data_IF_302867061678
#
_entry.id   IF_302867061678
#
_cell.length_a   1.000
_cell.length_b   1.000
_cell.length_c   1.000
_cell.angle_alpha   90.00
_cell.angle_beta   90.00
_cell.angle_gamma   90.00
#
_symmetry.space_group_name_H-M   'P 1'
#
loop_
_entity.id
_entity.type
_entity.pdbx_description
1 polymer ?
#
# COMPACT_ATOMS: atom_id res chain seq x y z
N UNK A 1 -70.83 -40.27 -15.15
CA UNK A 1 -69.25 -40.57 -15.46
C UNK A 1 -68.45 -39.81 -14.59
N UNK A 2 -68.00 -40.37 -13.43
CA UNK A 2 -66.72 -41.30 -12.82
C UNK A 2 -65.58 -40.38 -13.18
N UNK A 3 -64.61 -40.02 -12.58
CA UNK A 3 -64.11 -40.82 -11.57
C UNK A 3 -62.74 -40.16 -10.04
N UNK A 4 -62.70 -40.25 -8.93
CA UNK A 4 -61.95 -40.43 -7.95
C UNK A 4 -60.63 -39.21 -7.94
N UNK A 5 -61.03 -38.70 -6.60
CA UNK A 5 -59.52 -39.20 -5.29
C UNK A 5 -58.34 -39.01 -5.64
N UNK A 6 -58.43 -38.27 -4.71
CA UNK A 6 -55.98 -38.15 -3.93
C UNK A 6 -55.50 -37.49 -4.46
N UNK A 7 -54.19 -36.74 -4.02
CA UNK A 7 -53.83 -36.82 -2.57
C UNK A 7 -52.83 -35.03 -2.45
N UNK A 8 -52.30 -34.69 -0.96
CA UNK A 8 -51.44 -34.55 -0.94
C UNK A 8 -50.24 -33.91 -1.62
N UNK A 9 -49.89 -32.47 -1.69
CA UNK A 9 -48.46 -32.00 -1.46
C UNK A 9 -48.21 -30.78 -0.66
N UNK A 10 -47.86 -31.18 0.17
CA UNK A 10 -46.73 -30.12 0.93
C UNK A 10 -46.22 -29.47 0.23
N UNK A 11 -46.04 -28.16 -0.25
CA UNK A 11 -45.04 -27.23 -0.67
C UNK A 11 -44.17 -26.31 0.35
N UNK A 12 -43.63 -25.88 1.36
CA UNK A 12 -43.41 -25.13 2.38
C UNK A 12 -42.81 -24.09 1.78
N UNK A 13 -42.98 -22.69 1.23
CA UNK A 13 -42.91 -21.65 0.76
C UNK A 13 -42.33 -21.29 1.91
N UNK A 14 -41.59 -20.44 2.40
CA UNK A 14 -40.66 -19.47 2.99
C UNK A 14 -41.41 -18.22 2.69
N UNK A 15 -42.45 -18.00 4.40
CA UNK A 15 -42.65 -16.63 4.19
C UNK A 15 -41.70 -15.63 4.66
N UNK A 16 -40.73 -14.66 3.73
CA UNK A 16 -39.83 -13.42 3.84
C UNK A 16 -41.09 -12.59 4.50
N UNK A 17 -41.34 -12.09 5.65
CA UNK A 17 -42.10 -10.89 5.60
C UNK A 17 -41.50 -10.01 5.65
N UNK A 18 -41.63 -9.55 5.09
CA UNK A 18 -41.24 -7.76 4.86
C UNK A 18 -42.08 -6.75 5.68
N UNK A 19 -41.44 -6.62 6.70
CA UNK A 19 -41.90 -5.52 7.25
C UNK A 19 -41.95 -4.33 6.95
N UNK A 20 -42.76 -3.05 6.31
CA UNK A 20 -42.13 -1.92 5.76
C UNK A 20 -42.58 -0.73 7.23
N UNK A 21 -41.63 -0.20 7.39
CA UNK A 21 -42.45 1.07 8.28
C UNK A 21 -41.53 1.84 7.41
N UNK A 22 -42.59 3.13 8.01
CA UNK A 22 -41.93 4.69 6.79
C UNK A 22 -40.83 5.16 8.14
N UNK A 23 -39.64 5.65 6.56
CA UNK A 23 -38.40 6.14 7.72
C UNK A 23 -37.40 5.50 7.17
N UNK A 24 -36.68 6.40 6.17
CA UNK A 24 -35.24 5.66 5.65
C UNK A 24 -34.23 5.73 6.54
N UNK A 25 -34.11 5.22 7.43
CA UNK A 25 -32.21 4.75 7.64
C UNK A 25 -32.26 3.51 7.71
N UNK A 26 -31.35 3.51 6.14
CA UNK A 26 -30.62 2.26 5.26
C UNK A 26 -29.96 1.72 6.66
N UNK A 27 -30.63 1.06 7.41
CA UNK A 27 -29.20 -0.23 7.80
C UNK A 27 -28.87 -1.18 7.06
N UNK A 28 -27.60 -0.73 6.32
CA UNK A 28 -26.39 -1.25 5.42
C UNK A 28 -25.97 -2.21 6.38
N UNK A 29 -25.87 -3.02 5.95
CA UNK A 29 -25.46 -4.58 6.58
C UNK A 29 -24.36 -4.35 7.90
N UNK A 30 -24.16 -4.63 9.23
CA UNK A 30 -23.46 -4.55 10.33
C UNK A 30 -22.54 -6.20 10.35
N UNK A 31 -23.55 -7.16 9.68
CA UNK A 31 -22.90 -8.31 9.35
C UNK A 31 -22.03 -8.51 8.56
N UNK A 32 -22.16 -7.86 7.18
CA UNK A 32 -21.63 -8.31 5.97
C UNK A 32 -20.35 -7.31 6.60
N UNK A 33 -20.16 -6.21 6.89
CA UNK A 33 -18.98 -5.43 7.40
C UNK A 33 -17.91 -6.14 8.25
N UNK A 34 -18.80 -7.43 9.24
CA UNK A 34 -17.86 -8.05 10.28
C UNK A 34 -17.17 -9.48 9.56
N UNK A 35 -17.74 -9.87 8.35
CA UNK A 35 -17.55 -11.01 7.59
C UNK A 35 -16.60 -10.52 6.76
N UNK A 36 -16.86 -9.29 5.81
CA UNK A 36 -15.43 -8.93 5.33
C UNK A 36 -13.80 -8.03 5.93
N UNK A 37 -14.15 -7.56 6.81
CA UNK A 37 -13.04 -7.36 7.94
C UNK A 37 -12.18 -8.80 8.44
N UNK A 38 -12.95 -9.54 8.83
CA UNK A 38 -12.69 -10.77 9.21
C UNK A 38 -11.53 -10.90 8.52
N UNK A 39 -12.34 -11.56 7.55
CA UNK A 39 -11.43 -12.44 6.12
C UNK A 39 -10.38 -11.39 5.50
N UNK A 40 -10.35 -10.27 5.85
CA UNK A 40 -9.40 -8.94 5.15
C UNK A 40 -7.83 -9.13 6.92
N UNK A 41 -8.37 -9.16 7.79
CA UNK A 41 -7.45 -9.85 9.05
C UNK A 41 -6.69 -10.89 8.43
N UNK A 42 -7.60 -11.99 8.13
CA UNK A 42 -6.81 -13.14 8.17
C UNK A 42 -5.73 -13.17 6.99
N UNK A 43 -6.30 -12.57 5.80
CA UNK A 43 -5.49 -12.18 4.79
C UNK A 43 -4.42 -11.58 4.77
N UNK A 44 -4.14 -10.51 6.00
CA UNK A 44 -3.13 -9.45 6.36
C UNK A 44 -2.47 -10.61 7.34
N UNK A 45 -2.81 -11.41 8.26
CA UNK A 45 -2.22 -12.34 8.88
C UNK A 45 -1.32 -13.30 8.20
N UNK A 46 -2.37 -13.66 7.19
CA UNK A 46 -1.51 -14.80 5.86
C UNK A 46 -0.18 -14.57 5.39
N UNK A 47 -0.20 -12.70 5.03
CA UNK A 47 1.10 -12.38 4.64
C UNK A 47 1.79 -12.26 5.51
N UNK A 48 1.87 -11.32 6.63
CA UNK A 48 2.80 -11.43 7.63
C UNK A 48 3.27 -12.94 8.28
N UNK A 49 2.84 -14.16 8.37
CA UNK A 49 2.94 -14.74 8.95
C UNK A 49 4.18 -15.06 7.90
N UNK A 50 3.54 -15.10 6.36
CA UNK A 50 4.58 -16.01 5.17
C UNK A 50 5.91 -15.08 5.28
N UNK A 51 5.93 -13.58 5.17
CA UNK A 51 7.15 -12.55 5.81
C UNK A 51 7.88 -13.34 6.96
N UNK A 52 7.44 -13.86 7.82
CA UNK A 52 8.10 -14.14 9.36
C UNK A 52 8.34 -15.19 8.87
N UNK A 53 8.06 -16.72 8.39
CA UNK A 53 8.79 -17.87 8.22
C UNK A 53 9.81 -17.54 7.32
N UNK A 54 9.72 -17.02 5.71
CA UNK A 54 10.49 -16.37 5.21
C UNK A 54 12.15 -15.72 5.71
N UNK A 55 11.56 -14.68 6.71
CA UNK A 55 12.67 -13.95 7.52
C UNK A 55 13.22 -14.87 8.36
N UNK A 56 12.57 -15.86 9.03
CA UNK A 56 13.33 -16.58 9.86
C UNK A 56 14.27 -17.81 9.39
N UNK A 57 13.47 -18.37 8.45
CA UNK A 57 14.30 -19.40 7.30
C UNK A 57 15.32 -18.75 6.81
N UNK A 58 15.28 -17.62 6.16
CA UNK A 58 16.44 -16.90 5.86
C UNK A 58 17.94 -16.87 7.27
N UNK A 59 17.21 -16.32 8.08
CA UNK A 59 18.31 -16.35 9.38
C UNK A 59 19.00 -18.04 9.83
N UNK A 60 18.17 -19.10 9.31
CA UNK A 60 18.69 -20.26 9.78
C UNK A 60 19.87 -20.48 8.59
N UNK A 61 19.47 -20.10 7.54
CA UNK A 61 20.12 -20.73 6.25
C UNK A 61 21.26 -19.59 6.34
N UNK A 62 21.25 -18.21 6.67
CA UNK A 62 22.07 -17.34 6.04
C UNK A 62 22.42 -16.48 7.00
N UNK A 63 22.40 -16.72 8.15
CA UNK A 63 22.44 -16.11 9.73
C UNK A 63 21.56 -14.84 10.20
N UNK A 64 21.69 -14.52 11.89
CA UNK A 64 20.77 -13.60 12.02
C UNK A 64 20.98 -12.47 11.53
N UNK A 65 22.23 -11.92 10.60
CA UNK A 65 22.37 -10.46 10.60
C UNK A 65 21.61 -10.37 9.12
N UNK A 66 21.49 -11.37 8.15
CA UNK A 66 20.50 -11.21 7.04
C UNK A 66 19.35 -11.65 7.45
N UNK A 67 18.91 -12.33 8.34
CA UNK A 67 17.15 -12.10 9.11
C UNK A 67 16.88 -10.57 9.73
N UNK A 68 17.81 -9.42 10.42
CA UNK A 68 17.96 -8.92 10.73
C UNK A 68 17.75 -7.49 9.57
N UNK A 69 18.56 -7.66 8.60
CA UNK A 69 18.31 -6.81 7.37
C UNK A 69 17.37 -7.28 6.60
N UNK A 70 16.57 -8.32 6.53
CA UNK A 70 15.25 -8.49 6.10
C UNK A 70 14.07 -8.25 6.42
N UNK A 71 13.96 -8.09 7.92
CA UNK A 71 12.67 -7.78 8.75
C UNK A 71 13.00 -6.21 8.66
N UNK A 72 14.07 -5.54 8.82
CA UNK A 72 14.56 -4.09 8.80
C UNK A 72 13.88 -3.38 7.58
N UNK A 73 14.43 -3.86 6.63
CA UNK A 73 13.69 -3.40 4.92
C UNK A 73 12.40 -3.68 4.95
N UNK A 74 11.73 -5.20 5.69
CA UNK A 74 10.24 -5.35 5.58
C UNK A 74 9.82 -4.41 6.30
N UNK A 75 9.93 -4.47 7.79
CA UNK A 75 9.12 -3.30 8.02
C UNK A 75 8.85 -1.49 7.55
N UNK A 76 10.17 -1.24 6.98
CA UNK A 76 10.37 0.03 6.72
C UNK A 76 9.61 0.04 5.03
N UNK A 77 9.61 -1.15 4.39
CA UNK A 77 8.69 -0.84 3.05
C UNK A 77 7.29 -0.96 3.56
N UNK A 78 7.05 -1.65 4.79
CA UNK A 78 5.20 -2.00 5.00
C UNK A 78 4.95 -0.82 5.62
N UNK A 79 5.96 0.28 6.40
CA UNK A 79 5.50 1.21 6.77
C UNK A 79 5.12 2.44 6.03
N UNK A 80 6.27 2.65 4.55
CA UNK A 80 6.21 3.51 4.07
C UNK A 80 5.14 3.26 2.67
N UNK A 81 4.97 1.79 2.41
CA UNK A 81 3.65 1.50 1.55
C UNK A 81 2.22 1.84 2.27
N UNK A 82 2.25 2.04 3.27
CA UNK A 82 0.72 2.51 4.10
C UNK A 82 0.79 3.75 4.13
N UNK A 83 1.70 4.53 3.78
CA UNK A 83 1.60 6.00 3.58
C UNK A 83 1.18 6.34 1.86
N UNK A 84 1.98 5.32 1.20
CA UNK A 84 1.35 5.09 -0.56
C UNK A 84 -0.40 4.96 -0.20
N UNK A 85 -0.82 3.96 0.43
CA UNK A 85 -2.23 3.82 0.23
C UNK A 85 -3.22 5.04 0.46
N UNK A 86 -2.76 5.88 1.15
CA UNK A 86 -3.32 7.37 1.63
C UNK A 86 -3.01 7.88 0.41
N UNK A 87 -2.26 7.81 -1.00
CA UNK A 87 -2.56 8.59 -2.24
C UNK A 87 -3.69 7.96 -2.63
N UNK A 88 -3.38 6.62 -2.82
CA UNK A 88 -4.53 5.30 -3.39
C UNK A 88 -5.74 5.82 -3.07
N UNK A 89 -6.29 6.27 -1.93
CA UNK A 89 -7.73 6.71 -1.34
C UNK A 89 -7.90 7.95 -1.67
N UNK A 90 -7.07 8.82 -2.02
CA UNK A 90 -7.30 10.33 -2.58
C UNK A 90 -7.46 10.05 -4.08
N UNK A 91 -6.94 9.06 -4.77
CA UNK A 91 -6.69 9.02 -6.16
C UNK A 91 -8.27 8.31 -6.13
N UNK A 92 -8.67 7.54 -5.67
CA UNK A 92 -9.72 7.10 -5.68
C UNK A 92 -10.64 7.86 -5.58
N UNK A 93 -11.12 8.39 -4.63
CA UNK A 93 -12.26 9.69 -3.99
C UNK A 93 -11.96 10.66 -5.61
N UNK A 94 -10.89 10.99 -5.85
CA UNK A 94 -10.85 12.03 -6.90
C UNK A 94 -11.35 11.87 -8.17
N UNK A 95 -11.13 10.64 -8.79
CA UNK A 95 -11.67 9.96 -10.17
C UNK A 95 -13.24 9.14 -9.10
N UNK A 96 -13.47 9.50 -8.65
CA UNK A 96 -15.02 8.61 -7.90
C UNK A 96 -14.64 7.24 -8.43
N UNK A 97 -13.81 6.62 -8.22
CA UNK A 97 -13.79 5.15 -8.69
C UNK A 97 -14.63 4.26 -7.65
N UNK A 98 -15.46 3.67 -8.20
CA UNK A 98 -16.69 2.51 -7.80
C UNK A 98 -15.61 1.76 -6.86
N UNK A 99 -16.01 1.02 -6.54
CA UNK A 99 -15.76 0.32 -4.54
C UNK A 99 -15.42 -0.95 -5.54
N UNK A 100 -16.37 -1.47 -5.93
CA UNK A 100 -16.13 -2.93 -7.50
C UNK A 100 -14.76 -3.46 -7.48
N UNK A 101 -14.39 -1.76 -8.36
CA UNK A 101 -13.12 -1.71 -9.33
C UNK A 101 -12.15 -1.33 -8.74
N UNK A 102 -11.73 -0.74 -7.59
CA UNK A 102 -10.90 -0.42 -6.79
C UNK A 102 -9.95 -2.07 -6.34
N UNK A 103 -10.56 -2.83 -6.11
CA UNK A 103 -9.75 -4.18 -6.03
C UNK A 103 -9.10 -4.36 -7.23
N UNK A 104 -9.69 -4.51 -8.24
CA UNK A 104 -9.03 -4.64 -9.79
C UNK A 104 -7.81 -3.48 -9.71
N UNK A 105 -7.80 -2.38 -9.66
CA UNK A 105 -7.37 -1.50 -10.22
C UNK A 105 -5.86 -1.74 -8.60
N UNK A 106 -6.15 -1.90 -7.80
CA UNK A 106 -4.98 -2.32 -6.88
C UNK A 106 -3.83 -3.67 -7.30
N UNK A 107 -5.28 -4.78 -7.78
CA UNK A 107 -4.41 -5.72 -8.32
C UNK A 107 -3.02 -5.46 -9.57
N UNK A 108 -3.75 -4.56 -10.70
CA UNK A 108 -2.91 -4.03 -11.61
C UNK A 108 -1.58 -3.28 -10.97
N UNK A 109 -2.37 -2.65 -10.11
CA UNK A 109 -1.02 -1.36 -9.36
C UNK A 109 -0.17 -2.11 -8.97
N UNK A 110 -0.29 -3.33 -8.13
CA UNK A 110 0.63 -4.11 -7.12
C UNK A 110 1.49 -4.62 -8.31
N UNK A 111 0.91 -5.44 -9.15
CA UNK A 111 1.60 -6.24 -10.22
C UNK A 111 2.73 -4.85 -11.21
N UNK A 112 2.36 -4.17 -11.29
CA UNK A 112 3.14 -3.01 -11.95
C UNK A 112 4.37 -2.46 -10.79
N UNK A 113 3.83 -2.10 -9.65
CA UNK A 113 4.78 -1.83 -8.49
C UNK A 113 5.82 -2.79 -8.42
N UNK A 114 5.73 -4.11 -8.32
CA UNK A 114 6.53 -5.31 -8.45
C UNK A 114 7.50 -4.75 -9.44
N UNK A 115 7.15 -4.68 -11.06
CA UNK A 115 7.89 -4.87 -12.07
C UNK A 115 9.05 -3.40 -12.16
N UNK A 116 8.50 -2.26 -11.70
CA UNK A 116 9.12 -1.02 -11.71
C UNK A 116 10.19 -0.76 -9.57
N UNK A 117 9.63 -1.86 -9.08
CA UNK A 117 10.71 -0.98 -7.78
C UNK A 117 11.70 -2.83 -8.64
N UNK A 118 11.46 -3.67 -8.48
CA UNK A 118 12.33 -4.76 -9.42
C UNK A 118 13.49 -4.29 -10.35
N UNK A 119 13.02 -2.96 -10.98
CA UNK A 119 13.69 -2.44 -11.88
C UNK A 119 15.17 -1.53 -11.21
N UNK A 120 13.96 -0.56 -10.53
CA UNK A 120 15.02 0.57 -9.82
C UNK A 120 15.69 -0.07 -8.60
N UNK A 121 15.32 -0.96 -7.81
CA UNK A 121 16.71 -1.88 -6.90
C UNK A 121 17.67 -2.20 -8.19
N UNK A 122 17.23 -3.15 -9.28
CA UNK A 122 18.54 -3.44 -10.17
C UNK A 122 19.27 -2.89 -10.66
N UNK A 123 19.04 -1.72 -10.78
CA UNK A 123 19.31 -0.23 -11.32
C UNK A 123 20.15 0.27 -10.19
N UNK A 124 19.81 0.64 -9.07
CA UNK A 124 20.25 0.98 -7.64
C UNK A 124 21.27 0.32 -7.41
N UNK A 125 21.33 -1.09 -6.87
CA UNK A 125 22.45 -1.80 -7.04
C UNK A 125 23.61 -1.75 -8.03
N UNK A 126 23.58 -1.95 -9.00
CA UNK A 126 24.61 -1.38 -9.82
C UNK A 126 24.96 -0.30 -10.17
N UNK A 127 24.22 0.90 -9.50
CA UNK A 127 24.53 2.50 -9.39
C UNK A 127 25.66 2.50 -8.03
N UNK A 128 24.63 2.36 -7.04
CA UNK A 128 25.27 1.98 -5.95
C UNK A 128 27.41 1.49 -5.95
N UNK A 129 26.88 -0.14 -6.49
CA UNK A 129 28.29 -1.04 -6.48
C UNK A 129 29.35 -0.20 -7.17
N UNK A 130 28.79 0.71 -8.20
CA UNK A 130 29.71 1.69 -9.04
C UNK A 130 30.20 3.16 -8.15
N UNK A 131 29.88 3.81 -7.70
CA UNK A 131 29.53 5.08 -7.05
C UNK A 131 29.26 4.91 -6.38
N UNK A 132 30.06 5.14 -4.94
CA UNK A 132 29.81 5.18 -3.78
C UNK A 132 29.49 6.93 -3.22
N UNK A 133 29.05 8.05 -4.25
CA UNK A 133 28.89 8.90 -3.89
C UNK A 133 27.62 9.50 -3.86
N UNK A 134 27.12 8.17 -4.76
CA UNK A 134 25.43 7.78 -4.68
C UNK A 134 24.64 7.97 -3.44
N UNK A 135 26.05 7.00 -2.39
CA UNK A 135 24.74 6.92 -1.09
C UNK A 135 24.66 7.90 -0.36
N UNK A 136 25.63 8.97 -0.42
CA UNK A 136 25.24 10.57 -0.12
C UNK A 136 24.26 10.94 -0.40
N UNK A 137 24.25 10.80 -2.04
CA UNK A 137 22.77 11.78 -2.95
C UNK A 137 21.62 11.30 -1.78
N UNK A 138 21.29 9.52 -2.23
CA UNK A 138 20.80 9.10 -1.43
C UNK A 138 19.96 9.70 0.27
N UNK A 139 21.17 9.68 0.78
CA UNK A 139 21.12 10.29 1.45
C UNK A 139 20.68 11.55 2.29
N UNK A 140 20.76 12.50 1.25
CA UNK A 140 20.64 13.64 0.90
C UNK A 140 19.38 13.76 0.90
N UNK A 141 18.43 12.45 -0.34
CA UNK A 141 17.10 12.84 -0.66
C UNK A 141 16.25 12.48 0.50
N UNK A 142 16.74 11.39 1.43
CA UNK A 142 16.13 10.61 2.88
C UNK A 142 16.11 11.73 4.00
N UNK A 143 16.72 12.74 3.95
CA UNK A 143 16.93 13.84 4.88
C UNK A 143 15.90 14.91 5.11
N UNK A 144 15.95 15.11 3.22
CA UNK A 144 15.36 16.37 2.76
C UNK A 144 13.62 15.76 2.70
N UNK A 145 13.02 14.38 2.59
CA UNK A 145 11.72 13.84 2.68
C UNK A 145 11.54 13.81 4.12
N UNK A 146 12.47 13.66 4.98
CA UNK A 146 12.25 13.54 6.38
C UNK A 146 11.91 14.90 6.72
N UNK A 147 12.49 16.12 6.20
CA UNK A 147 12.49 17.51 6.57
C UNK A 147 10.89 17.99 6.12
N UNK A 148 10.81 17.13 4.76
CA UNK A 148 9.23 18.14 4.52
C UNK A 148 8.16 17.68 5.03
N UNK A 149 8.14 15.83 5.53
CA UNK A 149 6.91 15.54 6.33
C UNK A 149 6.90 16.17 7.53
N UNK A 150 7.69 16.66 8.39
CA UNK A 150 7.90 17.45 9.41
C UNK A 150 7.51 19.05 9.66
N UNK A 151 8.02 19.37 7.97
CA UNK A 151 7.13 20.66 7.79
C UNK A 151 5.88 20.39 7.77
N UNK A 152 5.57 19.76 7.56
CA UNK A 152 3.87 19.85 6.86
C UNK A 152 3.75 19.73 5.41
N UNK A 153 4.76 19.58 4.99
CA UNK A 153 4.74 20.14 3.53
C UNK A 153 3.81 19.06 2.10
N UNK A 154 2.64 17.91 3.27
CA UNK A 154 1.69 17.78 1.94
C UNK A 154 0.68 18.28 2.64
N UNK A 155 0.71 18.99 1.43
CA UNK A 155 -1.03 20.24 1.50
C UNK A 155 -1.54 19.19 0.30
N UNK A 156 -2.17 18.04 0.99
CA UNK A 156 -3.10 17.35 0.40
C UNK A 156 -4.32 17.53 0.04
N UNK A 157 -4.55 18.86 -0.36
CA UNK A 157 -6.05 19.07 -0.59
C UNK A 157 -6.25 19.69 -1.95
N UNK A 158 -5.67 19.66 -2.92
CA UNK A 158 -5.76 19.28 -4.41
C UNK A 158 -5.09 18.38 -5.78
N UNK A 159 -5.85 17.31 -5.28
CA UNK A 159 -4.84 16.07 -6.71
C UNK A 159 -4.96 16.58 -7.98
N UNK A 160 -5.89 18.09 -8.39
CA UNK A 160 -6.18 18.40 -9.45
C UNK A 160 -4.70 18.61 -9.92
N UNK A 161 -4.01 19.60 -9.14
CA UNK A 161 -2.74 20.17 -8.97
C UNK A 161 -1.64 19.54 -9.25
N UNK A 162 -1.82 18.12 -8.53
CA UNK A 162 -0.73 17.02 -8.81
C UNK A 162 0.05 17.22 -10.64
N UNK A 163 1.19 17.32 -10.57
CA UNK A 163 1.48 16.86 -11.63
C UNK A 163 1.57 15.35 -12.47
N UNK A 164 1.39 14.71 -11.32
CA UNK A 164 1.40 13.12 -12.13
C UNK A 164 -0.17 12.47 -13.08
N UNK A 165 -1.07 13.87 -12.14
CA UNK A 165 -2.94 13.61 -12.64
C UNK A 165 -2.80 13.99 -14.02
N UNK A 166 -1.95 15.22 -13.60
CA UNK A 166 -2.23 16.62 -15.13
C UNK A 166 -1.20 15.76 -16.44
N UNK A 167 -0.21 14.91 -16.41
CA UNK A 167 0.44 14.78 -17.01
C UNK A 167 -0.51 13.67 -17.58
N UNK A 168 -0.95 12.20 -16.87
CA UNK A 168 -1.51 10.94 -16.78
C UNK A 168 -2.66 11.64 -17.94
N UNK A 169 -3.41 12.63 -17.45
CA UNK A 169 -5.15 13.56 -18.30
C UNK A 169 -4.43 13.99 -19.90
N UNK A 170 -3.51 14.37 -19.71
CA UNK A 170 -2.67 15.09 -20.90
C UNK A 170 -2.55 14.06 -22.06
N UNK A 171 -1.63 12.96 -21.62
CA UNK A 171 -1.09 11.43 -22.22
C UNK A 171 -1.85 10.73 -23.18
N UNK A 172 -2.74 10.60 -21.93
CA UNK A 172 -3.91 9.16 -22.15
C UNK A 172 -5.50 10.19 -22.53
N UNK A 173 -5.63 9.45 -23.66
CA UNK A 173 -7.61 9.93 -24.09
C UNK A 173 -8.34 9.41 -23.75
N UNK A 174 -9.19 9.76 -22.53
CA UNK A 174 -10.00 9.01 -21.69
C UNK A 174 -11.19 9.54 -22.26
N UNK A 175 -11.92 8.56 -21.82
CA UNK A 175 -13.64 8.58 -21.82
C UNK A 175 -13.95 8.96 -21.21
N UNK A 176 -15.34 10.15 -20.89
CA UNK A 176 -16.05 10.69 -20.15
C UNK A 176 -16.46 9.76 -18.70
N UNK A 177 -16.51 8.45 -19.47
CA UNK A 177 -17.40 7.56 -18.45
C UNK A 177 -16.54 6.20 -18.15
N UNK A 178 -17.33 5.46 -16.94
CA UNK A 178 -17.14 4.39 -17.07
C UNK A 178 -17.27 3.41 -17.92
N UNK A 179 -16.84 2.35 -17.84
CA UNK A 179 -17.39 1.51 -18.74
C UNK A 179 -16.98 0.05 -18.30
N UNK A 180 -18.02 -0.04 -17.05
CA UNK A 180 -17.94 -1.17 -16.23
C UNK A 180 -16.05 -1.49 -15.93
N UNK A 181 -15.69 -2.46 -15.92
CA UNK A 181 -14.34 -3.39 -15.94
C UNK A 181 -13.65 -3.16 -16.73
N UNK A 182 -13.83 -2.69 -18.14
CA UNK A 182 -12.68 -3.04 -18.96
C UNK A 182 -11.80 -1.44 -18.95
N UNK A 183 -10.88 -1.79 -19.51
CA UNK A 183 -9.46 -0.36 -19.59
C UNK A 183 -9.68 -0.07 -20.77
N UNK A 184 -10.12 -0.54 -21.42
CA UNK A 184 -10.55 0.05 -23.26
C UNK A 184 -11.91 0.12 -23.68
N UNK A 185 -12.37 1.19 -24.03
CA UNK A 185 -13.52 1.14 -24.54
C UNK A 185 -13.56 1.46 -26.23
N UNK A 186 -14.43 1.04 -27.29
CA UNK A 186 -14.49 1.40 -28.46
C UNK A 186 -15.81 2.21 -28.80
N UNK A 187 -15.61 3.37 -28.87
CA UNK A 187 -16.48 4.71 -29.14
C UNK A 187 -15.83 5.90 -29.87
N UNK A 188 -16.64 6.17 -30.46
CA UNK A 188 -16.46 6.55 -31.64
C UNK A 188 -15.78 6.60 -32.68
N UNK A 189 -15.46 5.42 -33.48
CA UNK A 189 -14.93 4.64 -34.33
C UNK A 189 -13.27 4.19 -34.03
N UNK A 190 -12.79 5.03 -32.88
CA UNK A 190 -11.75 4.69 -32.31
C UNK A 190 -12.00 4.19 -30.75
N UNK A 191 -10.41 3.20 -30.58
CA UNK A 191 -10.09 2.69 -28.95
C UNK A 191 -9.92 3.69 -28.29
N UNK A 192 -10.33 3.53 -27.22
CA UNK A 192 -10.04 4.95 -26.29
C UNK A 192 -10.00 3.90 -24.99
N UNK A 193 -8.89 4.58 -23.85
CA UNK A 193 -8.82 4.84 -22.55
C UNK A 193 -10.14 4.83 -21.72
N UNK A 194 -10.50 3.94 -20.90
CA UNK A 194 -11.22 4.16 -19.82
C UNK A 194 -10.28 5.40 -18.72
N UNK A 195 -11.53 5.67 -17.39
CA UNK A 195 -10.92 6.44 -16.77
C UNK A 195 -10.43 5.14 -15.53
N UNK A 196 -10.74 4.70 -15.71
CA UNK A 196 -9.81 2.89 -14.69
C UNK A 196 -8.59 2.72 -15.18
N UNK A 197 -8.17 2.42 -16.82
CA UNK A 197 -6.63 3.00 -16.91
C UNK A 197 -6.26 3.86 -16.80
N UNK A 198 -6.80 5.03 -17.07
CA UNK A 198 -5.84 6.58 -16.36
C UNK A 198 -5.81 6.47 -14.70
N UNK A 199 -6.19 5.93 -14.02
CA UNK A 199 -6.70 5.45 -12.51
C UNK A 199 -5.44 4.56 -12.12
N UNK A 200 -5.30 3.42 -12.85
CA UNK A 200 -4.03 2.73 -12.74
C UNK A 200 -2.72 3.22 -13.25
N UNK A 201 -2.47 3.96 -14.34
CA UNK A 201 -1.57 4.47 -15.07
C UNK A 201 -0.90 5.55 -13.38
N UNK A 202 -2.31 6.24 -13.07
CA UNK A 202 -1.57 7.21 -11.83
C UNK A 202 -0.95 6.80 -10.49
N UNK A 203 -2.07 5.80 -10.17
CA UNK A 203 -1.36 4.68 -8.92
C UNK A 203 0.16 4.03 -9.66
N UNK A 204 0.59 3.83 -10.42
CA UNK A 204 2.23 3.34 -11.27
C UNK A 204 2.51 4.53 -10.93
N UNK A 205 2.51 5.87 -11.68
CA UNK A 205 3.33 6.77 -11.11
C UNK A 205 3.82 7.16 -10.47
N UNK A 206 2.59 6.97 -9.14
CA UNK A 206 2.77 7.20 -7.70
C UNK A 206 3.52 6.71 -7.42
N UNK A 207 3.44 5.43 -7.44
CA UNK A 207 4.07 4.18 -6.51
C UNK A 207 5.61 4.48 -6.97
N UNK A 208 5.83 5.02 -8.45
CA UNK A 208 7.27 5.40 -8.46
C UNK A 208 7.82 6.53 -8.19
N UNK A 209 7.06 7.05 -8.08
CA UNK A 209 7.58 8.57 -6.96
C UNK A 209 7.50 8.10 -5.64
N UNK A 210 6.47 7.43 -4.68
CA UNK A 210 7.19 6.95 -3.58
C UNK A 210 8.55 5.81 -3.40
N UNK A 211 8.98 5.42 -4.75
CA UNK A 211 9.79 4.61 -4.56
C UNK A 211 11.40 5.39 -4.64
N UNK A 212 11.03 6.52 -4.66
CA UNK A 212 12.44 7.67 -4.41
C UNK A 212 13.33 7.98 -3.00
N UNK A 213 11.92 7.94 -2.27
CA UNK A 213 11.94 7.59 -0.63
C UNK A 213 12.02 6.52 -0.59
N UNK A 214 11.76 5.40 -0.65
CA UNK A 214 11.53 4.16 -0.19
C UNK A 214 13.09 3.07 -0.53
N UNK A 215 13.38 2.71 -1.75
CA UNK A 215 14.24 2.37 -2.28
C UNK A 215 15.42 2.41 -1.50
N UNK A 216 15.97 4.36 -1.33
CA UNK A 216 17.29 4.27 -0.75
C UNK A 216 17.35 4.17 0.88
N UNK A 217 16.08 4.42 1.69
CA UNK A 217 15.47 3.85 2.85
C UNK A 217 16.20 2.34 3.07
N UNK A 218 15.52 1.78 2.31
CA UNK A 218 15.99 0.38 2.09
C UNK A 218 17.73 -0.21 1.94
N UNK A 219 18.00 0.56 0.99
CA UNK A 219 19.80 0.35 0.55
C UNK A 219 20.01 0.81 1.94
N UNK A 220 20.08 1.93 2.71
CA UNK A 220 20.73 2.34 3.82
C UNK A 220 20.27 1.31 5.05
N UNK A 221 19.43 0.48 4.96
CA UNK A 221 19.54 -0.86 5.79
C UNK A 221 20.70 -2.02 5.75
N UNK A 222 20.17 -2.53 3.85
CA UNK A 222 21.13 -3.21 3.23
C UNK A 222 21.71 -3.33 1.91
N UNK A 223 22.63 -3.79 1.39
CA UNK A 223 23.26 -3.38 0.43
C UNK A 223 23.14 -4.64 -0.58
N UNK A 224 22.45 -5.52 -0.06
CA UNK A 224 21.96 -7.19 -0.65
C UNK A 224 20.98 -7.15 -1.72
N UNK A 225 21.07 -7.08 -2.47
CA UNK A 225 19.63 -7.42 -3.46
C UNK A 225 18.50 -8.54 -3.59
N UNK A 226 18.99 -9.49 -3.15
CA UNK A 226 18.61 -10.63 -3.19
C UNK A 226 17.40 -10.07 -1.66
N UNK A 227 17.80 -9.46 -0.71
CA UNK A 227 17.06 -9.16 0.80
C UNK A 227 16.50 -7.76 0.77
N UNK A 228 16.90 -6.68 -0.18
CA UNK A 228 16.30 -5.22 -0.74
C UNK A 228 15.00 -5.56 -1.06
N UNK A 229 15.05 -6.94 -2.25
CA UNK A 229 14.06 -7.13 -3.52
C UNK A 229 12.94 -8.06 -2.49
N UNK A 230 13.56 -9.27 -1.37
CA UNK A 230 12.43 -9.77 -1.08
C UNK A 230 11.78 -9.73 0.37
N UNK A 231 12.08 -8.49 0.57
CA UNK A 231 11.66 -7.57 1.99
C UNK A 231 10.41 -6.70 1.09
N UNK A 232 11.14 -6.04 0.12
CA UNK A 232 10.14 -5.33 -0.14
C UNK A 232 8.84 -5.77 -1.45
N UNK A 233 9.29 -6.96 -1.58
CA UNK A 233 8.21 -8.01 -2.36
C UNK A 233 7.29 -8.86 -1.19
N UNK A 234 7.66 -8.81 0.02
CA UNK A 234 6.93 -9.23 0.85
C UNK A 234 5.81 -8.71 1.71
N UNK A 235 6.41 -7.22 1.78
CA UNK A 235 5.68 -5.78 2.00
C UNK A 235 4.19 -5.89 1.08
N UNK A 236 4.58 -5.42 -0.10
CA UNK A 236 4.00 -4.95 -1.41
C UNK A 236 2.54 -6.31 -1.45
N UNK A 237 3.23 -7.45 -1.36
CA UNK A 237 1.96 -8.18 -1.82
C UNK A 237 0.53 -8.26 -0.28
N UNK A 238 1.16 -8.26 0.73
CA UNK A 238 -0.02 -8.12 1.38
C UNK A 238 -1.05 -6.67 1.42
N UNK A 239 -0.47 -5.85 0.35
CA UNK A 239 -0.88 -4.17 -0.01
C UNK A 239 -2.32 -4.16 0.03
N UNK A 240 -2.99 -5.29 -0.79
CA UNK A 240 -4.39 -5.13 -1.27
C UNK A 240 -5.42 -6.01 -0.04
N UNK A 241 -4.74 -6.70 0.91
CA UNK A 241 -5.32 -6.47 2.20
C UNK A 241 -5.03 -5.94 3.25
N UNK A 242 -4.38 -4.88 3.25
CA UNK A 242 -3.90 -3.43 4.15
C UNK A 242 -4.83 -2.70 3.85
N UNK A 243 -4.68 -2.43 2.27
CA UNK A 243 -6.37 -1.44 1.79
C UNK A 243 -7.63 -1.58 2.36
N UNK A 244 -8.02 -2.72 2.55
CA UNK A 244 -9.26 -3.01 2.72
C UNK A 244 -9.48 -2.98 4.25
N UNK A 245 -8.25 -3.28 4.61
CA UNK A 245 -8.71 -3.26 6.37
C UNK A 245 -8.34 -1.90 7.26
N UNK A 246 -7.53 -0.91 6.41
CA UNK A 246 -7.04 0.58 6.93
C UNK A 246 -7.35 1.33 6.31
N UNK A 247 -8.16 1.61 5.06
CA UNK A 247 -8.72 2.38 4.33
C UNK A 247 -9.60 3.22 4.84
N UNK A 248 -10.69 2.88 5.90
CA UNK A 248 -11.34 3.56 6.97
C UNK A 248 -10.83 4.36 8.52
N UNK A 249 -9.65 3.48 8.23
CA UNK A 249 -8.66 4.02 10.01
C UNK A 249 -7.16 4.65 9.64
N UNK A 250 -7.35 5.27 8.19
CA UNK A 250 -5.95 5.64 7.65
C UNK A 250 -5.81 7.29 8.15
N UNK A 251 -7.09 7.69 8.28
CA UNK A 251 -7.03 9.37 8.71
C UNK A 251 -6.94 9.08 10.64
N UNK A 252 -6.85 7.84 11.18
CA UNK A 252 -6.69 7.87 12.53
C UNK A 252 -5.50 7.41 12.78
N UNK A 253 -4.63 7.57 11.85
CA UNK A 253 -2.92 7.53 11.87
C UNK A 253 -2.07 8.22 12.01
N UNK A 254 -2.35 9.49 12.45
CA UNK A 254 -2.19 10.86 12.98
C UNK A 254 -0.70 10.98 13.35
N UNK A 255 0.08 10.05 13.85
CA UNK A 255 1.39 9.94 14.41
C UNK A 255 2.43 8.99 13.44
N UNK A 256 2.08 8.48 12.77
CA UNK A 256 2.17 7.24 11.58
C UNK A 256 3.43 8.78 10.78
N UNK A 257 3.01 9.03 9.80
CA UNK A 257 3.33 10.29 9.43
C UNK A 257 4.93 10.95 10.00
N UNK A 258 4.70 11.45 11.44
CA UNK A 258 5.84 11.79 11.98
C UNK A 258 7.04 10.51 12.32
N UNK A 259 6.38 9.26 12.25
CA UNK A 259 7.19 8.33 12.91
C UNK A 259 7.75 7.97 11.50
N UNK A 260 7.28 7.44 10.12
CA UNK A 260 8.25 7.43 8.99
C UNK A 260 9.38 8.42 9.09
N UNK A 261 8.96 10.19 8.86
CA UNK A 261 9.71 11.10 9.08
C UNK A 261 11.28 10.83 9.81
N UNK A 262 10.85 10.54 11.39
CA UNK A 262 11.48 10.30 11.70
C UNK A 262 12.53 9.20 11.61
N UNK A 263 12.11 7.89 11.14
CA UNK A 263 12.84 7.15 10.68
C UNK A 263 13.90 7.28 9.50
N UNK A 264 13.63 7.60 8.30
CA UNK A 264 13.90 8.43 7.22
C UNK A 264 14.53 9.51 7.59
N UNK A 265 14.55 10.20 8.39
CA UNK A 265 15.62 11.24 9.29
C UNK A 265 16.80 10.04 10.07
N UNK A 266 16.57 9.14 10.20
CA UNK A 266 17.75 8.18 10.89
C UNK A 266 18.43 7.51 10.50
N UNK A 267 17.91 6.76 8.84
CA UNK A 267 18.31 5.91 8.20
C UNK A 267 19.11 6.96 6.97
N UNK A 268 19.17 8.34 6.68
CA UNK A 268 19.29 9.62 5.93
C UNK A 268 20.97 9.69 6.67
N UNK A 269 20.65 10.15 8.23
CA UNK A 269 22.19 9.99 8.95
C UNK A 269 22.86 8.71 9.00
N UNK A 270 22.14 7.90 9.03
CA UNK A 270 23.12 6.34 8.94
C UNK A 270 23.86 6.35 8.05
N UNK A 271 23.17 6.77 6.84
CA UNK A 271 24.03 6.38 5.34
C UNK A 271 25.46 7.70 5.37
N UNK A 272 25.36 8.66 5.46
CA UNK A 272 25.75 9.57 5.88
C UNK A 272 26.80 8.98 7.03
N UNK A 273 26.72 8.64 8.07
CA UNK A 273 27.81 8.28 9.05
C UNK A 273 28.53 6.80 8.33
N UNK A 274 27.91 6.57 7.85
CA UNK A 274 28.92 4.82 7.41
C UNK A 274 29.60 5.09 6.31
N UNK A 275 29.26 6.38 5.40
CA UNK A 275 30.55 7.25 4.36
C UNK A 275 31.38 7.73 5.60
N UNK A 276 31.67 8.38 6.46
CA UNK A 276 32.36 8.55 7.21
C UNK A 276 32.84 7.55 7.72
N UNK A 277 32.91 6.54 7.92
CA UNK A 277 33.46 5.27 8.20
C UNK A 277 32.84 4.67 9.98
N UNK A 278 31.60 5.39 10.65
CA UNK A 278 31.19 5.08 11.61
C UNK A 278 29.82 4.41 11.37
N UNK A 279 30.29 2.79 11.03
CA UNK A 279 29.20 1.66 10.84
C UNK A 279 28.20 1.21 12.16
N UNK A 280 27.27 1.65 11.70
CA UNK A 280 25.93 1.42 12.74
C UNK A 280 25.34 0.55 12.37
N UNK A 281 25.29 -0.55 13.32
CA UNK A 281 24.76 -2.13 13.37
C UNK A 281 23.52 -2.10 12.63
N UNK A 282 22.68 -3.13 11.41
CA UNK A 282 21.98 -3.28 11.41
C UNK A 282 20.62 -3.62 12.48
N UNK A 283 21.01 -4.12 13.83
CA UNK A 283 20.12 -5.07 14.52
C UNK A 283 19.70 -3.05 15.31
N UNK A 284 20.21 -2.61 15.59
CA UNK A 284 20.17 -1.29 16.05
C UNK A 284 19.47 -0.34 15.02
N UNK A 285 19.63 -0.61 13.83
CA UNK A 285 18.59 0.24 12.95
C UNK A 285 17.08 -0.37 12.98
N UNK A 286 17.55 -1.38 13.18
CA UNK A 286 15.99 -2.71 13.04
C UNK A 286 15.32 -1.96 14.22
N UNK A 287 15.91 -2.25 15.83
CA UNK A 287 15.21 -1.95 17.02
C UNK A 287 14.95 -0.32 16.63
N UNK A 288 15.50 0.63 16.72
CA UNK A 288 15.02 1.73 16.43
C UNK A 288 13.49 2.14 15.17
N UNK A 289 13.83 1.33 14.17
CA UNK A 289 12.98 1.08 13.02
C UNK A 289 11.48 0.76 13.52
N UNK A 290 11.58 -0.45 14.38
CA UNK A 290 10.34 -0.98 14.94
C UNK A 290 9.88 -0.29 16.04
N UNK A 291 10.40 0.33 16.56
CA UNK A 291 9.99 1.33 18.17
C UNK A 291 9.78 2.50 17.61
N UNK A 292 10.35 3.35 16.69
CA UNK A 292 9.49 4.42 16.11
C UNK A 292 8.19 4.25 15.15
N UNK A 293 8.08 3.23 14.56
CA UNK A 293 6.64 2.75 13.96
C UNK A 293 5.45 1.98 14.73
N UNK A 294 5.84 1.26 15.98
CA UNK A 294 5.02 0.78 17.33
C UNK A 294 4.75 1.82 17.74
N UNK A 295 5.58 2.90 17.98
CA UNK A 295 5.35 3.62 19.30
C UNK A 295 3.98 4.94 17.82
N UNK A 296 4.33 4.91 16.83
CA UNK A 296 4.10 5.70 16.09
C UNK A 296 2.18 5.51 15.92
N UNK A 297 2.10 3.64 15.40
CA UNK A 297 0.79 3.26 15.43
C UNK A 297 0.20 3.47 16.93
N UNK A 298 0.91 2.79 18.13
CA UNK A 298 0.50 2.50 19.41
C UNK A 298 -0.46 4.19 19.94
N UNK A 299 0.44 5.24 19.59
CA UNK A 299 0.39 6.66 20.14
C UNK A 299 -0.93 7.46 19.24
N UNK A 300 -1.31 6.60 18.06
CA UNK A 300 -2.53 6.96 17.27
C UNK A 300 -3.48 6.15 17.34
N UNK A 301 -3.58 5.01 18.18
CA UNK A 301 -4.60 4.22 18.54
C UNK A 301 -5.07 4.77 19.72
N UNK A 302 -4.13 5.08 20.81
CA UNK A 302 -4.39 5.48 22.10
C UNK A 302 -5.23 6.91 21.92
N UNK A 303 -4.89 7.46 21.30
CA UNK A 303 -5.82 9.32 20.99
C UNK A 303 -6.85 8.95 20.29
N UNK A 304 -6.96 7.77 19.55
CA UNK A 304 -9.07 7.61 19.33
C UNK A 304 -9.91 7.05 20.39
N UNK A 305 -9.11 6.83 21.27
CA UNK A 305 -9.73 6.03 22.63
C UNK A 305 -10.01 7.03 23.39
N UNK A 306 -9.80 8.25 23.54
CA UNK A 306 -10.38 9.86 23.57
C UNK A 306 -11.32 10.35 22.94
#
# INVERSE_FOLDING_TARGET
MTTSLSSDRVDTANNESYISLPGGVEYENIEETKHGRAASIRTVAFWVCTAIVFGVGLGFKEGAGKASEFFAGYLLEQSLSVDNLFVFVLIFKYFKVPTEYQSRVLSYGIAGAVIFRLSLILLGTATLQKFEAVNLLLAGILLFSAYKLFAGGEDDSDLSDNFIVKTCQKVIPVTSSYDGNKFFTFQNDAWKATPLLLVVAVIELSDIAFAVDSIPAVFGVTRDPVIVFSSNLFAILGLRSLYTLVSESMSELEYLQPAIATVLGFIGCKMISDFFGFHVSTEVSLGFVATCLSAGVALSLMKRSD
#
